data_IF_582517850564
#
_entry.id   IF_582517850564
#
_cell.length_a   1.000
_cell.length_b   1.000
_cell.length_c   1.000
_cell.angle_alpha   90.00
_cell.angle_beta   90.00
_cell.angle_gamma   90.00
#
_symmetry.space_group_name_H-M   'P 1'
#
loop_
_entity.id
_entity.type
_entity.pdbx_description
1 polymer ?
#
# COMPACT_ATOMS: atom_id res chain seq x y z
N UNK A 1 -18.95 -15.36 3.29
CA UNK A 1 -18.32 -14.81 4.65
C UNK A 1 -16.95 -13.93 3.88
N UNK A 2 -17.03 -12.78 4.77
CA UNK A 2 -15.49 -12.25 4.86
C UNK A 2 -14.42 -13.14 5.45
N UNK A 3 -13.21 -12.58 4.59
CA UNK A 3 -11.82 -13.10 5.36
C UNK A 3 -12.08 -13.25 6.58
N UNK A 4 -11.59 -14.41 7.41
CA UNK A 4 -10.92 -13.89 8.86
C UNK A 4 -9.45 -13.32 8.59
N UNK A 5 -8.59 -14.00 7.67
CA UNK A 5 -7.42 -14.04 7.84
C UNK A 5 -6.68 -13.01 7.40
N UNK A 6 -7.34 -11.57 7.67
CA UNK A 6 -6.86 -10.35 6.86
C UNK A 6 -5.82 -9.82 8.04
N UNK A 7 -4.29 -9.27 7.46
CA UNK A 7 -3.40 -8.75 8.14
C UNK A 7 -3.45 -7.85 9.29
N UNK A 8 -2.79 -7.96 10.30
CA UNK A 8 -3.29 -6.60 11.19
C UNK A 8 -1.85 -5.94 11.85
N UNK A 9 -1.86 -4.87 12.30
CA UNK A 9 -1.35 -4.06 12.74
C UNK A 9 0.22 -3.98 12.33
N UNK A 10 1.42 -4.31 12.50
CA UNK A 10 2.54 -3.92 11.27
C UNK A 10 2.26 -4.30 10.14
N UNK A 11 1.87 -5.59 9.41
CA UNK A 11 1.40 -5.88 8.00
C UNK A 11 1.02 -4.92 7.46
N UNK A 12 -0.54 -4.43 7.97
CA UNK A 12 -1.16 -3.36 7.42
C UNK A 12 -0.09 -1.72 6.93
N UNK A 13 0.69 -1.90 8.16
CA UNK A 13 1.64 -0.61 7.94
C UNK A 13 2.50 -0.39 6.66
N UNK A 14 3.71 -1.67 7.08
CA UNK A 14 3.95 -2.11 5.90
C UNK A 14 3.81 -2.09 4.47
N UNK A 15 2.83 -2.25 4.27
CA UNK A 15 2.09 -2.25 3.09
C UNK A 15 1.31 -1.06 2.66
N UNK A 16 0.82 -0.52 3.42
CA UNK A 16 0.31 1.06 3.83
C UNK A 16 1.84 1.80 3.05
N UNK A 17 2.70 2.02 3.88
CA UNK A 17 3.71 2.71 3.64
C UNK A 17 4.12 2.36 1.74
N UNK A 18 4.41 0.82 1.49
CA UNK A 18 4.43 0.49 0.35
C UNK A 18 3.93 1.73 -1.00
N UNK A 19 2.29 1.79 -0.40
CA UNK A 19 1.45 1.78 -1.33
C UNK A 19 1.25 3.69 -1.38
N UNK A 20 1.87 4.26 -0.84
CA UNK A 20 1.94 5.41 -0.80
C UNK A 20 2.72 6.31 -1.81
N UNK A 21 2.13 7.18 -2.24
CA UNK A 21 2.56 8.44 -3.62
C UNK A 21 2.76 9.33 -2.90
N UNK A 22 4.17 9.86 -3.81
CA UNK A 22 4.34 11.11 -3.00
C UNK A 22 4.74 12.51 -4.53
N UNK A 23 4.36 13.34 -4.41
CA UNK A 23 4.63 14.21 -5.60
C UNK A 23 6.19 14.56 -5.36
N UNK A 24 6.85 15.10 -6.31
CA UNK A 24 8.28 15.58 -6.71
C UNK A 24 9.56 14.65 -6.53
N UNK A 25 8.85 13.17 -6.49
CA UNK A 25 9.99 11.99 -5.95
C UNK A 25 10.73 11.94 -7.26
N UNK A 26 12.21 11.61 -6.92
CA UNK A 26 13.26 11.06 -7.78
C UNK A 26 12.48 10.19 -8.73
N UNK A 27 12.59 10.36 -9.95
CA UNK A 27 12.16 9.50 -10.89
C UNK A 27 10.79 9.44 -11.28
N UNK A 28 10.05 10.39 -10.90
CA UNK A 28 8.61 10.70 -11.07
C UNK A 28 8.46 10.76 -12.99
N UNK A 29 7.59 10.11 -13.66
CA UNK A 29 7.52 10.27 -15.24
C UNK A 29 8.30 9.08 -15.62
N UNK A 30 9.07 8.35 -15.05
CA UNK A 30 9.86 7.03 -15.59
C UNK A 30 9.41 5.83 -15.95
N UNK A 31 9.22 5.24 -16.80
CA UNK A 31 8.55 4.33 -17.27
C UNK A 31 9.64 2.86 -17.33
N UNK A 32 8.92 1.85 -16.73
CA UNK A 32 9.65 0.64 -16.71
C UNK A 32 9.05 -0.38 -17.30
N UNK A 33 9.73 -1.72 -18.03
CA UNK A 33 9.18 -2.51 -18.44
C UNK A 33 9.09 -3.61 -17.80
N UNK A 34 9.80 -3.96 -17.22
CA UNK A 34 9.67 -5.32 -16.47
C UNK A 34 10.43 -5.08 -14.51
N UNK A 35 10.14 -5.92 -13.62
CA UNK A 35 10.21 -5.61 -12.40
C UNK A 35 11.59 -5.86 -12.27
N UNK A 36 12.55 -6.53 -13.10
CA UNK A 36 14.25 -6.35 -12.36
C UNK A 36 14.84 -5.31 -13.18
N UNK A 37 14.12 -4.22 -13.76
CA UNK A 37 14.69 -2.91 -14.11
C UNK A 37 14.46 -1.73 -13.59
N UNK A 38 12.78 -2.10 -12.54
CA UNK A 38 12.19 -1.29 -11.68
C UNK A 38 13.35 -1.67 -10.33
N UNK A 39 13.72 -3.19 -9.74
CA UNK A 39 13.85 -3.28 -8.82
C UNK A 39 15.94 -2.83 -9.09
N UNK A 40 16.57 -2.89 -9.99
CA UNK A 40 17.65 -2.38 -10.24
C UNK A 40 17.91 -0.85 -9.87
N UNK A 41 16.70 0.23 -10.54
CA UNK A 41 16.56 1.45 -10.62
C UNK A 41 16.19 1.82 -9.26
N UNK A 42 15.62 0.43 -8.19
CA UNK A 42 15.59 1.70 -6.59
C UNK A 42 16.59 1.01 -5.94
N UNK A 43 17.44 -0.10 -6.26
CA UNK A 43 18.91 -0.15 -5.99
C UNK A 43 19.73 1.05 -5.97
N UNK A 44 19.54 1.42 -7.25
CA UNK A 44 20.68 2.23 -7.75
C UNK A 44 20.22 3.80 -7.24
N UNK A 45 19.05 3.84 -6.64
CA UNK A 45 18.45 5.15 -5.66
C UNK A 45 17.74 6.19 -7.06
N UNK A 46 17.57 5.67 -8.21
CA UNK A 46 17.31 6.67 -9.24
C UNK A 46 15.71 6.53 -9.31
N UNK A 47 15.10 5.99 -8.65
CA UNK A 47 13.88 5.54 -8.19
C UNK A 47 13.50 5.81 -6.58
N UNK A 48 12.44 6.45 -6.16
CA UNK A 48 11.67 5.85 -4.81
C UNK A 48 10.52 5.30 -4.87
N UNK A 49 10.29 4.67 -4.02
CA UNK A 49 9.29 3.40 -3.57
C UNK A 49 7.88 4.38 -3.78
N UNK A 50 7.78 5.56 -3.57
CA UNK A 50 6.84 6.52 -3.49
C UNK A 50 6.49 7.24 -5.00
N UNK A 51 7.53 6.95 -5.65
CA UNK A 51 7.33 7.68 -7.37
C UNK A 51 6.20 7.38 -8.26
N UNK A 52 5.59 8.57 -8.72
CA UNK A 52 4.29 8.39 -9.60
C UNK A 52 5.43 7.83 -10.93
N UNK A 53 5.11 6.30 -11.50
CA UNK A 53 5.97 5.98 -12.44
C UNK A 53 4.74 5.17 -13.31
N UNK A 54 5.38 4.82 -14.44
CA UNK A 54 4.52 4.14 -15.81
C UNK A 54 5.06 2.70 -15.44
N UNK A 55 4.49 1.62 -15.26
CA UNK A 55 4.91 0.05 -14.90
C UNK A 55 3.90 -0.53 -15.86
N UNK A 56 4.98 -1.55 -16.35
CA UNK A 56 3.90 -2.26 -17.73
C UNK A 56 3.70 -3.62 -16.14
N UNK A 57 2.20 -4.16 -16.53
CA UNK A 57 1.97 -5.31 -15.74
C UNK A 57 1.43 -6.20 -16.48
N UNK A 58 2.04 -7.65 -16.47
CA UNK A 58 1.51 -8.44 -17.18
C UNK A 58 0.65 -9.45 -16.45
N UNK A 59 -0.40 -10.01 -16.50
CA UNK A 59 -1.47 -10.60 -16.44
C UNK A 59 -2.23 -11.58 -17.63
N UNK A 60 -3.63 -12.62 -17.56
CA UNK A 60 -3.54 -13.46 -18.39
C UNK A 60 -5.42 -12.99 -18.41
N UNK A 61 -5.32 -13.23 -19.86
CA UNK A 61 -6.87 -13.53 -20.28
C UNK A 61 -7.66 -14.63 -20.03
N UNK A 62 -8.98 -14.61 -20.50
CA UNK A 62 -10.00 -15.30 -20.08
C UNK A 62 -9.66 -16.31 -21.56
N UNK A 63 -8.62 -16.28 -22.45
CA UNK A 63 -8.45 -17.42 -22.80
C UNK A 63 -6.79 -18.19 -22.43
N UNK A 64 -6.64 -17.41 -21.49
CA UNK A 64 -5.19 -17.95 -21.12
C UNK A 64 -3.57 -17.32 -21.40
N UNK A 65 -4.10 -16.39 -22.61
CA UNK A 65 -2.88 -15.69 -22.84
C UNK A 65 -2.47 -14.57 -22.28
N UNK A 66 -1.06 -14.17 -21.93
CA UNK A 66 -0.62 -13.56 -21.42
C UNK A 66 -0.55 -12.00 -22.21
N UNK A 67 -1.36 -11.06 -21.36
CA UNK A 67 -1.93 -9.73 -21.70
C UNK A 67 -1.21 -8.55 -21.07
N UNK A 68 -0.18 -7.84 -21.92
CA UNK A 68 0.73 -6.80 -21.15
C UNK A 68 -0.16 -5.40 -20.93
N UNK A 69 -0.73 -4.66 -19.56
CA UNK A 69 -0.96 -3.39 -19.98
C UNK A 69 0.02 -2.16 -19.37
N UNK A 70 0.14 -1.21 -19.66
CA UNK A 70 0.59 0.16 -18.97
C UNK A 70 -0.35 0.23 -17.86
N UNK A 71 0.05 0.96 -16.67
CA UNK A 71 -0.70 1.29 -15.53
C UNK A 71 0.33 2.52 -15.11
N UNK A 72 -0.55 3.76 -14.46
CA UNK A 72 0.03 4.52 -13.79
C UNK A 72 -0.05 4.46 -12.31
N UNK A 73 1.39 4.20 -11.67
CA UNK A 73 1.23 3.33 -10.40
C UNK A 73 2.58 3.78 -9.73
N UNK A 74 3.16 3.30 -8.48
CA UNK A 74 4.67 3.71 -7.96
C UNK A 74 5.12 2.18 -7.65
N UNK A 75 6.63 2.37 -7.72
CA UNK A 75 7.31 1.20 -7.48
C UNK A 75 6.93 -0.06 -6.33
N UNK A 76 6.51 1.13 -5.41
CA UNK A 76 6.01 0.02 -4.46
C UNK A 76 4.80 -0.59 -4.35
N UNK A 77 3.86 -0.45 -5.61
CA UNK A 77 2.98 -0.63 -6.11
C UNK A 77 2.65 -2.06 -6.78
N UNK A 78 3.62 -1.64 -7.17
CA UNK A 78 4.28 -2.38 -8.25
C UNK A 78 4.94 -4.14 -7.51
N UNK A 79 5.95 -3.83 -6.85
CA UNK A 79 6.10 -5.13 -5.87
C UNK A 79 4.94 -5.21 -5.18
N UNK A 80 4.12 -4.95 -4.59
CA UNK A 80 2.74 -5.48 -4.38
C UNK A 80 1.65 -6.04 -5.16
N UNK A 81 1.60 -5.69 -6.18
CA UNK A 81 1.14 -6.68 -7.84
C UNK A 81 1.82 -7.89 -8.25
N UNK A 82 3.24 -7.46 -8.28
CA UNK A 82 3.86 -8.60 -8.54
C UNK A 82 3.19 -9.98 -7.65
N UNK A 83 2.85 -9.93 -6.46
CA UNK A 83 2.32 -11.36 -5.74
C UNK A 83 1.11 -11.62 -5.77
N UNK A 84 0.56 -10.70 -7.01
CA UNK A 84 -1.15 -11.18 -7.00
C UNK A 84 -1.37 -12.36 -7.91
N UNK A 85 -2.02 -13.11 -8.00
CA UNK A 85 -1.94 -14.71 -8.74
C UNK A 85 -2.40 -14.35 -9.68
N UNK A 86 -1.79 -14.91 -11.01
CA UNK A 86 -2.28 -14.80 -12.94
C UNK A 86 -3.62 -14.95 -13.02
N UNK A 87 -4.48 -14.57 -12.73
CA UNK A 87 -5.88 -14.70 -12.94
C UNK A 87 -6.86 -13.15 -13.62
N UNK A 88 -7.80 -13.49 -14.72
CA UNK A 88 -8.22 -12.63 -15.58
C UNK A 88 -9.27 -11.88 -14.70
N UNK A 89 -9.70 -12.52 -13.30
CA UNK A 89 -10.62 -11.86 -12.17
C UNK A 89 -9.91 -11.30 -11.23
N UNK A 90 -8.58 -11.26 -11.20
CA UNK A 90 -7.58 -10.66 -10.54
C UNK A 90 -7.33 -9.57 -11.25
N UNK A 91 -7.47 -8.22 -11.42
CA UNK A 91 -6.81 -6.96 -12.02
C UNK A 91 -5.85 -6.34 -10.73
N UNK A 92 -5.28 -5.88 -11.42
CA UNK A 92 -3.88 -4.79 -11.08
C UNK A 92 -4.51 -3.98 -10.40
N UNK A 93 -5.75 -3.20 -10.70
CA UNK A 93 -6.52 -2.25 -10.16
C UNK A 93 -6.48 -2.79 -8.26
N UNK A 94 -6.28 -3.68 -8.25
CA UNK A 94 -6.59 -4.29 -6.66
C UNK A 94 -5.55 -4.01 -5.95
N UNK A 95 -4.53 -4.15 -6.13
CA UNK A 95 -3.43 -3.31 -5.85
C UNK A 95 -2.60 -2.04 -6.24
N UNK A 96 -3.03 -1.54 -6.95
CA UNK A 96 -3.34 0.15 -7.56
C UNK A 96 -4.16 0.85 -6.84
N UNK A 97 -3.90 0.97 -5.37
CA UNK A 97 -4.38 1.82 -4.31
C UNK A 97 -3.84 1.53 -3.55
N UNK A 98 -3.94 2.68 -1.93
CA UNK A 98 -3.42 2.83 -0.97
C UNK A 98 -3.86 1.79 -0.16
N UNK A 99 -3.03 0.72 0.71
CA UNK A 99 -3.27 -0.47 0.90
C UNK A 99 -3.78 0.11 2.47
N UNK A 100 -5.26 0.16 2.58
CA UNK A 100 -5.93 0.47 4.44
C UNK A 100 -6.26 -0.82 4.72
N UNK A 101 -6.06 -1.69 6.12
CA UNK A 101 -7.40 -2.47 6.16
C UNK A 101 -8.08 -2.66 5.76
N UNK A 102 -8.84 -2.29 5.02
CA UNK A 102 -10.26 -2.38 4.63
C UNK A 102 -9.55 -2.71 3.06
N UNK A 103 -8.93 -2.25 2.23
CA UNK A 103 -8.20 -2.62 1.01
C UNK A 103 -7.45 -3.81 0.75
N UNK A 104 -6.82 -3.99 1.92
CA UNK A 104 -6.37 -5.48 1.98
C UNK A 104 -7.19 -6.45 2.07
N UNK A 105 -8.45 -6.05 2.74
CA UNK A 105 -9.73 -6.97 2.71
C UNK A 105 -10.10 -7.33 1.81
N UNK A 106 -10.25 -6.23 0.99
CA UNK A 106 -10.86 -6.49 -0.46
C UNK A 106 -10.10 -7.16 -1.04
N UNK A 107 -8.60 -6.93 -1.50
CA UNK A 107 -8.01 -7.70 -2.43
C UNK A 107 -7.77 -9.36 -2.02
N UNK A 108 -7.59 -9.44 -0.71
CA UNK A 108 -7.85 -10.70 -0.26
C UNK A 108 -9.09 -11.72 -0.66
N UNK A 109 -10.07 -11.34 -0.30
CA UNK A 109 -11.39 -11.06 -0.77
C UNK A 109 -11.84 -11.72 -2.24
N UNK A 110 -10.80 -10.34 -2.91
CA UNK A 110 -10.71 -10.98 -4.73
C UNK A 110 -10.06 -11.97 -5.04
N UNK A 111 -9.34 -12.91 -4.60
CA UNK A 111 -7.99 -13.47 -4.55
C UNK A 111 -9.19 -14.72 -4.18
N UNK A 112 -9.75 -14.83 -3.05
CA UNK A 112 -10.34 -16.12 -2.37
C UNK A 112 -11.03 -16.61 -3.46
N UNK A 113 -12.17 -15.45 -3.96
CA UNK A 113 -13.39 -15.65 -4.94
C UNK A 113 -12.57 -16.22 -6.15
N UNK A 114 -11.97 -15.81 -6.58
CA UNK A 114 -11.48 -16.11 -8.31
C UNK A 114 -10.33 -17.12 -8.21
N UNK A 115 -9.42 -17.82 -7.16
CA UNK A 115 -8.41 -18.44 -7.11
C UNK A 115 -8.20 -19.50 -5.95
N UNK A 116 -9.32 -19.39 -5.47
CA UNK A 116 -9.81 -20.88 -4.28
C UNK A 116 -8.75 -20.65 -3.32
N UNK A 117 -9.10 -21.52 -2.39
CA UNK A 117 -8.54 -21.43 -0.80
C UNK A 117 -6.94 -21.97 -0.69
N UNK A 118 -6.46 -22.57 -2.01
CA UNK A 118 -4.93 -22.85 -1.78
C UNK A 118 -4.11 -21.72 -2.32
N UNK A 119 -4.73 -20.75 -3.30
CA UNK A 119 -4.11 -19.70 -4.03
C UNK A 119 -4.10 -18.73 -2.96
N UNK A 120 -5.08 -18.47 -2.35
CA UNK A 120 -5.45 -17.41 -1.13
C UNK A 120 -4.32 -17.98 -0.10
N UNK A 121 -4.43 -18.87 0.76
CA UNK A 121 -3.28 -19.11 1.35
C UNK A 121 -1.77 -18.51 1.15
N UNK A 122 -1.18 -19.04 0.15
CA UNK A 122 -0.24 -18.85 -0.28
C UNK A 122 0.17 -17.15 -0.72
N UNK A 123 -0.83 -16.91 -1.43
CA UNK A 123 -0.68 -14.92 -1.66
C UNK A 123 -0.63 -14.37 -0.11
N UNK A 124 -1.47 -14.49 1.06
CA UNK A 124 -1.50 -14.55 2.41
C UNK A 124 -0.21 -14.53 3.29
N UNK A 125 0.60 -15.47 3.00
CA UNK A 125 1.96 -15.68 3.63
C UNK A 125 2.83 -14.47 2.96
N UNK A 126 2.79 -14.50 1.00
CA UNK A 126 3.84 -13.97 0.77
C UNK A 126 3.44 -12.30 0.95
N UNK A 127 1.91 -11.56 1.41
CA UNK A 127 1.47 -10.60 1.48
C UNK A 127 2.43 -10.30 2.88
N UNK A 128 2.13 -11.39 3.94
CA UNK A 128 2.63 -10.78 4.94
C UNK A 128 4.31 -10.86 5.52
N UNK A 129 4.85 -11.91 4.62
CA UNK A 129 6.49 -11.74 4.72
C UNK A 129 6.95 -9.96 4.05
N UNK A 130 5.87 -9.65 3.26
CA UNK A 130 6.51 -8.16 2.25
C UNK A 130 5.79 -7.53 2.92
N UNK A 131 4.56 -7.54 4.03
CA UNK A 131 4.48 -6.45 4.78
C UNK A 131 5.46 -6.22 5.96
N UNK A 132 5.93 -7.37 6.50
CA UNK A 132 6.76 -7.47 7.62
C UNK A 132 8.20 -6.55 7.05
N UNK A 133 8.98 -6.98 6.25
CA UNK A 133 10.08 -6.71 5.50
C UNK A 133 10.05 -5.14 5.59
N UNK A 134 8.91 -4.44 5.24
CA UNK A 134 8.76 -3.23 4.35
C UNK A 134 8.71 -2.27 5.44
N UNK A 135 7.50 -2.92 6.60
CA UNK A 135 7.73 -1.90 7.61
C UNK A 135 8.31 -1.94 8.69
N UNK A 136 9.69 -2.78 8.77
CA UNK A 136 10.96 -3.16 9.00
C UNK A 136 11.88 -1.77 8.63
N UNK A 137 12.06 -2.27 7.26
CA UNK A 137 13.10 -1.42 6.46
C UNK A 137 12.47 0.32 6.85
N UNK A 138 10.97 0.26 6.56
CA UNK A 138 10.61 1.99 6.91
C UNK A 138 11.33 2.28 7.81
N UNK A 139 11.38 1.38 9.11
CA UNK A 139 11.94 2.06 10.38
C UNK A 139 11.06 3.14 11.21
N UNK A 140 9.76 2.86 10.99
CA UNK A 140 8.72 4.10 11.37
C UNK A 140 8.79 3.43 12.97
N UNK A 141 9.34 5.10 13.41
CA UNK A 141 9.45 5.00 14.70
C UNK A 141 8.22 5.87 15.68
N UNK A 142 7.70 6.29 16.23
CA UNK A 142 7.23 7.38 17.06
C UNK A 142 7.66 7.81 18.49
N UNK A 143 7.61 9.39 18.18
CA UNK A 143 8.40 10.19 19.15
C UNK A 143 7.35 10.69 20.39
N UNK A 144 7.82 11.50 21.22
CA UNK A 144 6.96 12.82 21.62
C UNK A 144 6.90 13.95 20.58
N UNK A 145 7.92 14.14 19.72
CA UNK A 145 7.30 15.29 18.87
C UNK A 145 6.33 15.11 17.66
N UNK A 146 5.91 13.40 17.37
CA UNK A 146 5.02 13.21 16.72
C UNK A 146 3.95 13.50 17.02
N UNK A 147 3.67 14.17 18.15
CA UNK A 147 2.71 14.67 18.92
C UNK A 147 2.08 15.76 18.93
N UNK A 148 1.81 16.44 18.10
CA UNK A 148 1.72 17.78 17.58
C UNK A 148 0.21 18.55 18.43
N UNK A 149 0.64 19.63 19.76
CA UNK A 149 -0.14 20.18 20.58
C UNK A 149 -0.28 21.11 19.29
N UNK A 150 -2.03 21.30 19.45
CA UNK A 150 -2.32 22.33 18.76
C UNK A 150 -2.04 23.61 19.76
N UNK A 151 -2.12 24.77 18.53
CA UNK A 151 -1.84 26.30 19.70
C UNK A 151 -3.07 26.76 19.79
N UNK A 152 -4.57 26.45 19.46
CA UNK A 152 -5.84 26.34 19.56
C UNK A 152 -6.16 26.26 20.77
N UNK A 153 -5.28 24.84 21.32
CA UNK A 153 -6.02 24.80 22.54
C UNK A 153 -5.88 25.07 24.03
N UNK A 154 -5.00 26.45 23.82
CA UNK A 154 -5.15 26.57 25.11
C UNK A 154 -5.91 27.93 25.45
N UNK A 155 -6.45 28.47 23.95
CA UNK A 155 -7.74 29.40 24.00
C UNK A 155 -8.47 28.91 24.02
N UNK A 156 -9.05 27.68 23.46
CA UNK A 156 -10.46 27.09 23.62
C UNK A 156 -10.72 26.53 25.34
N UNK A 157 -8.95 26.22 25.99
CA UNK A 157 -9.60 25.70 27.16
C UNK A 157 -9.55 26.81 28.45
N UNK A 158 -9.12 28.13 27.70
CA UNK A 158 -9.73 29.55 28.36
C UNK A 158 -10.67 30.06 28.44
N UNK A 159 -11.13 29.71 27.25
CA UNK A 159 -12.69 30.06 26.65
C UNK A 159 -14.32 29.37 27.52
N UNK A 160 -13.59 28.35 28.01
CA UNK A 160 -14.73 27.22 28.58
C UNK A 160 -14.45 27.44 30.02
N UNK A 161 -13.68 27.70 30.30
CA UNK A 161 -12.96 27.79 32.09
C UNK A 161 -13.73 29.14 31.97
N UNK A 162 -14.00 30.33 31.68
CA UNK A 162 -14.48 31.39 31.47
C UNK A 162 -16.09 31.18 31.82
N UNK A 163 -16.70 30.30 30.69
CA UNK A 163 -18.25 30.32 30.24
C UNK A 163 -17.98 29.74 31.68
N UNK A 164 -17.78 28.65 32.28
CA UNK A 164 -18.20 28.03 33.40
C UNK A 164 -18.29 28.55 34.67
N UNK A 165 -17.28 29.36 34.85
CA UNK A 165 -17.07 30.56 35.63
C UNK A 165 -18.19 31.60 35.40
N UNK A 166 -19.13 31.22 34.44
CA UNK A 166 -20.18 32.47 34.31
C UNK A 166 -21.82 31.68 34.78
N UNK A 167 -21.65 30.64 34.91
CA UNK A 167 -22.76 29.50 35.32
C UNK A 167 -22.95 28.89 37.16
N UNK A 168 -21.69 29.09 37.74
CA UNK A 168 -21.24 29.24 39.20
C UNK A 168 -21.85 30.60 39.54
#
# INVERSE_FOLDING_TARGET
>A
GAPIIVPSQDMVLGLYYLSIVNQNEPGEGMVFADMGELQHALETKAVTLHAKIKGRFRTVDAEGKVVSKIYDTTPGRMIIGELLPKNVNVPYETANQEMTKKNISKMIDTVYRHCGQKETVIFCDRIMALGFAHACRAGISFGKDDMLIPDTKLKLVSDTEALAEEYE
#
